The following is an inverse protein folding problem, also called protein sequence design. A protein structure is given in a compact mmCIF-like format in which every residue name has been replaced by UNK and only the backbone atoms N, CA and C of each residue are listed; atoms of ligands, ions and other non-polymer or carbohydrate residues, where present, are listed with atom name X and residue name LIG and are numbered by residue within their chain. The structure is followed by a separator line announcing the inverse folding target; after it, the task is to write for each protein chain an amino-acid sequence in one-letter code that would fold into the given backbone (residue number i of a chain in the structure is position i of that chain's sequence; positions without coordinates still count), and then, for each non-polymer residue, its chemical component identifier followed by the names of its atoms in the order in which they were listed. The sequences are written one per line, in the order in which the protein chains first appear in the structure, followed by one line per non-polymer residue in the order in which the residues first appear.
data_IF_290983307287
#
_entry.id   IF_290983307287
#
_cell.length_a   1.000
_cell.length_b   1.000
_cell.length_c   1.000
_cell.angle_alpha   90.00
_cell.angle_beta   90.00
_cell.angle_gamma   90.00
#
_symmetry.space_group_name_H-M   'P 1'
#
loop_
_entity.id
_entity.type
_entity.pdbx_description
1 polymer ?
#
# COMPACT_ATOMS: atom_id res chain seq x y z
N UNK A 1 -6.73 1.73 20.92
CA UNK A 1 -6.40 2.63 20.31
C UNK A 1 -4.76 3.46 20.92
N UNK A 2 -3.64 3.56 20.05
CA UNK A 2 -3.14 4.02 20.84
C UNK A 2 -3.06 5.69 20.90
N UNK A 3 -2.41 6.37 22.02
CA UNK A 3 -2.36 7.69 22.29
C UNK A 3 -1.62 8.34 21.05
N UNK A 4 -2.34 9.62 20.28
CA UNK A 4 -1.72 10.35 19.26
C UNK A 4 -0.14 10.57 19.84
N UNK A 5 0.20 10.68 21.19
CA UNK A 5 1.48 10.75 21.47
C UNK A 5 1.95 9.61 20.96
N UNK A 6 2.07 8.15 21.36
CA UNK A 6 2.80 7.01 21.45
C UNK A 6 2.80 6.72 19.84
N UNK A 7 2.15 6.91 19.13
CA UNK A 7 2.48 6.78 17.36
C UNK A 7 3.27 7.71 17.27
N UNK A 8 3.18 9.25 17.64
CA UNK A 8 3.67 10.40 17.53
C UNK A 8 5.62 10.09 17.62
N UNK A 9 5.50 9.14 19.40
CA UNK A 9 6.63 8.79 19.45
C UNK A 9 7.28 7.91 18.55
N UNK A 10 6.94 6.63 18.60
CA UNK A 10 7.53 5.87 17.42
C UNK A 10 8.33 6.46 16.13
N UNK A 11 7.25 7.47 15.87
CA UNK A 11 7.42 8.08 14.24
C UNK A 11 8.62 8.43 14.38
N UNK A 12 8.79 9.53 15.60
CA UNK A 12 10.00 10.39 15.84
C UNK A 12 11.38 9.23 16.14
N UNK A 13 11.43 8.37 16.55
CA UNK A 13 12.12 7.16 17.19
C UNK A 13 12.76 6.57 15.54
N UNK A 14 11.67 6.69 14.79
CA UNK A 14 12.45 6.30 13.23
C UNK A 14 12.46 7.04 12.66
N UNK A 15 12.47 8.56 12.72
CA UNK A 15 12.89 9.62 11.84
C UNK A 15 11.62 9.88 10.74
N UNK A 16 10.69 9.72 11.28
CA UNK A 16 9.38 9.38 9.76
C UNK A 16 8.72 10.53 10.82
N UNK A 17 8.74 11.92 9.18
CA UNK A 17 7.58 12.82 9.72
C UNK A 17 6.20 12.48 9.79
N UNK A 18 5.34 12.76 10.90
CA UNK A 18 4.27 12.53 10.86
C UNK A 18 3.34 13.38 10.35
N UNK A 19 2.67 13.19 9.45
CA UNK A 19 1.58 14.86 9.34
C UNK A 19 0.38 14.12 8.89
N UNK A 20 -0.57 15.12 9.63
CA UNK A 20 -2.05 14.54 9.24
C UNK A 20 -2.70 15.57 8.65
N UNK A 21 -3.56 15.16 8.51
CA UNK A 21 -4.72 15.85 7.02
C UNK A 21 -5.07 17.13 7.71
N UNK A 22 -4.85 18.13 7.04
CA UNK A 22 -5.76 19.41 7.32
C UNK A 22 -7.40 19.25 7.65
N UNK A 23 -7.86 20.01 8.43
CA UNK A 23 -9.42 19.80 9.05
C UNK A 23 -9.93 21.08 7.55
N UNK A 24 -11.07 20.26 7.14
CA UNK A 24 -12.21 20.08 5.91
C UNK A 24 -11.30 20.62 4.55
N UNK A 25 -10.02 19.68 4.60
CA UNK A 25 -9.31 19.27 3.62
C UNK A 25 -8.88 17.70 2.73
N UNK A 26 -10.21 17.28 2.48
CA UNK A 26 -11.04 15.40 2.54
C UNK A 26 -9.40 15.37 0.59
N UNK A 27 -9.85 16.39 -0.35
CA UNK A 27 -8.84 15.81 -1.15
C UNK A 27 -7.56 15.50 -1.05
N UNK A 28 -6.94 15.79 0.15
CA UNK A 28 -5.54 15.34 0.89
C UNK A 28 -5.54 14.13 0.71
N UNK A 29 -6.54 13.11 1.22
CA UNK A 29 -6.51 12.18 1.39
C UNK A 29 -7.33 10.90 0.84
N UNK A 30 -7.37 11.73 -0.66
CA UNK A 30 -8.35 11.11 -1.89
C UNK A 30 -7.42 9.45 -2.57
N UNK A 31 -6.00 9.45 -2.37
CA UNK A 31 -5.48 8.73 -2.85
C UNK A 31 -5.15 6.97 -2.12
N UNK A 32 -5.93 6.98 -0.75
CA UNK A 32 -5.99 6.42 0.41
C UNK A 32 -7.33 5.91 -0.06
N UNK A 33 -8.08 6.81 -0.15
CA UNK A 33 -9.69 6.88 -0.31
C UNK A 33 -10.09 5.80 -1.76
N UNK A 34 -9.71 6.53 -3.05
CA UNK A 34 -9.58 5.96 -4.09
C UNK A 34 -9.12 4.49 -3.83
N UNK A 35 -8.06 3.89 -2.83
CA UNK A 35 -7.45 2.92 -3.13
C UNK A 35 -8.10 2.09 -2.37
N UNK A 36 -8.86 2.48 -1.03
CA UNK A 36 -9.60 1.82 -0.32
C UNK A 36 -11.07 1.36 -0.99
N UNK A 37 -11.68 2.23 -1.76
CA UNK A 37 -12.71 1.93 -3.06
C UNK A 37 -12.61 0.78 -4.08
N UNK A 38 -11.28 1.04 -4.38
CA UNK A 38 -10.94 -0.22 -5.32
C UNK A 38 -10.93 -1.90 -5.17
N UNK A 39 -10.15 -1.67 -3.53
CA UNK A 39 -10.20 -2.98 -2.74
C UNK A 39 -11.60 -3.21 -2.61
N UNK A 40 -12.71 -2.39 -2.18
CA UNK A 40 -13.88 -2.99 -1.53
C UNK A 40 -14.39 -3.10 -3.10
N UNK A 41 -14.39 -2.60 -4.03
CA UNK A 41 -14.77 -2.61 -5.22
C UNK A 41 -14.60 -4.48 -5.72
N UNK A 42 -13.63 -4.64 -5.53
CA UNK A 42 -12.70 -6.07 -6.02
C UNK A 42 -13.41 -7.31 -4.74
N UNK A 43 -12.97 -6.91 -3.40
CA UNK A 43 -13.21 -8.02 -2.69
C UNK A 43 -14.79 -8.05 -1.95
N UNK A 44 -15.03 -7.01 -1.06
CA UNK A 44 -16.54 -7.43 0.03
C UNK A 44 -17.40 -7.11 -0.39
N UNK A 45 -17.68 -6.18 -1.71
CA UNK A 45 -18.97 -5.75 -2.49
C UNK A 45 -19.29 -6.76 -3.75
N UNK A 46 -18.26 -7.55 -4.07
CA UNK A 46 -18.24 -9.00 -5.33
C UNK A 46 -18.66 -10.68 -4.33
N UNK A 47 -18.01 -10.39 -3.31
CA UNK A 47 -17.77 -12.14 -2.54
C UNK A 47 -18.60 -11.72 -1.28
N UNK A 48 -19.08 -12.80 -0.74
CA UNK A 48 -19.26 -13.46 0.65
C UNK A 48 -18.19 -14.10 1.26
N UNK A 49 -17.70 -13.72 2.56
CA UNK A 49 -16.78 -14.39 3.18
C UNK A 49 -17.59 -14.93 4.58
N UNK A 50 -17.36 -16.73 5.13
CA UNK A 50 -17.97 -16.91 5.81
C UNK A 50 -17.20 -16.67 7.22
N UNK A 51 -16.06 -16.34 7.27
CA UNK A 51 -15.74 -15.61 8.40
C UNK A 51 -14.24 -14.87 8.05
N UNK A 52 -13.75 -14.13 8.80
CA UNK A 52 -12.50 -13.11 8.76
C UNK A 52 -11.42 -13.85 7.63
N UNK A 53 -10.95 -15.18 8.11
CA UNK A 53 -9.54 -15.94 7.89
C UNK A 53 -9.68 -15.62 6.12
N UNK A 54 -10.78 -15.81 5.88
CA UNK A 54 -11.17 -16.20 4.07
C UNK A 54 -11.37 -14.58 3.74
N UNK A 55 -11.84 -13.27 4.05
CA UNK A 55 -11.12 -12.12 3.91
C UNK A 55 -9.95 -11.50 3.51
N UNK A 56 -8.98 -11.95 4.84
CA UNK A 56 -7.86 -11.58 5.06
C UNK A 56 -6.66 -13.01 3.85
N UNK A 57 -6.89 -13.72 3.45
CA UNK A 57 -6.60 -14.41 2.74
C UNK A 57 -6.86 -14.22 1.68
N UNK A 58 -7.91 -13.31 0.85
CA UNK A 58 -8.34 -12.83 -0.52
C UNK A 58 -7.83 -11.18 -0.37
N UNK A 59 -7.50 -10.44 0.50
CA UNK A 59 -7.07 -9.36 0.59
C UNK A 59 -5.60 -9.47 -0.21
N UNK A 60 -4.65 -10.20 0.96
CA UNK A 60 -3.47 -10.90 0.81
C UNK A 60 -3.06 -10.79 -0.99
N UNK A 61 -3.96 -11.91 -1.10
CA UNK A 61 -4.26 -12.19 -3.18
C UNK A 61 -4.38 -10.90 -3.89
N UNK A 62 -5.34 -10.45 -3.35
CA UNK A 62 -5.24 -8.93 -3.85
C UNK A 62 -4.18 -8.16 -4.34
N UNK A 63 -3.55 -7.84 -2.86
CA UNK A 63 -2.63 -6.81 -2.87
C UNK A 63 -1.35 -7.39 -4.00
N UNK A 64 -0.93 -9.10 -3.46
CA UNK A 64 -0.06 -9.52 -4.18
C UNK A 64 -0.12 -9.36 -5.99
N UNK A 65 -1.51 -9.78 -6.45
CA UNK A 65 -1.73 -9.39 -7.38
C UNK A 65 -1.85 -8.16 -8.15
N UNK A 66 -2.17 -7.10 -7.62
CA UNK A 66 -2.12 -5.95 -7.71
C UNK A 66 -0.78 -5.18 -7.57
N UNK A 67 0.12 -5.31 -6.71
CA UNK A 67 1.81 -5.02 -6.63
C UNK A 67 2.79 -5.58 -7.56
N UNK A 68 2.02 -7.02 -7.87
CA UNK A 68 3.67 -7.89 -8.71
C UNK A 68 2.52 -8.05 -9.92
N UNK A 69 1.55 -8.18 -10.26
CA UNK A 69 0.88 -8.97 -11.25
C UNK A 69 -0.38 -8.02 -12.31
N UNK A 70 -0.40 -6.79 -11.64
CA UNK A 70 -1.00 -6.06 -12.71
C UNK A 70 -0.32 -4.38 -13.07
N UNK A 71 -0.40 -4.35 -14.35
CA UNK A 71 0.20 -3.34 -15.59
C UNK A 71 -0.92 -2.48 -15.21
N UNK A 72 -0.21 -1.15 -14.60
CA UNK A 72 -0.90 0.06 -14.41
C UNK A 72 -0.94 0.94 -15.66
N UNK A 73 -1.99 1.01 -16.62
CA UNK A 73 -1.54 2.39 -17.36
C UNK A 73 -0.99 3.86 -17.07
N UNK A 74 -1.41 4.11 -16.15
CA UNK A 74 -0.54 4.93 -15.37
C UNK A 74 0.60 5.21 -14.60
N UNK A 75 1.46 4.16 -14.57
CA UNK A 75 2.63 3.95 -14.34
C UNK A 75 3.26 3.34 -15.78
N UNK A 76 2.71 3.88 -16.68
CA UNK A 76 3.53 3.54 -18.37
C UNK A 76 3.32 1.85 -18.53
N UNK A 77 2.46 0.74 -18.02
CA UNK A 77 2.35 -0.29 -18.43
C UNK A 77 3.41 -1.36 -16.83
N UNK A 78 3.90 -0.57 -16.15
CA UNK A 78 4.87 -1.15 -14.75
C UNK A 78 3.51 -1.46 -14.21
N UNK A 79 3.91 -2.75 -13.16
CA UNK A 79 3.22 -3.00 -12.02
C UNK A 79 3.90 -2.18 -11.28
N UNK A 80 3.34 -2.10 -10.13
CA UNK A 80 3.75 -1.33 -8.86
C UNK A 80 5.18 -1.34 -8.63
N UNK A 81 5.59 -2.23 -8.73
CA UNK A 81 6.47 -3.36 -7.93
C UNK A 81 7.96 -3.03 -9.22
N UNK A 82 7.43 -3.14 -9.91
CA UNK A 82 8.76 -2.82 -11.14
C UNK A 82 8.52 -1.00 -11.41
N UNK A 83 7.55 -0.74 -10.91
CA UNK A 83 7.73 1.08 -10.85
C UNK A 83 8.67 1.41 -9.47
N UNK A 84 8.68 1.22 -8.81
CA UNK A 84 9.22 1.40 -7.07
C UNK A 84 10.78 0.68 -7.42
N UNK A 85 10.96 -0.30 -8.23
CA UNK A 85 12.24 -0.79 -8.50
C UNK A 85 12.85 0.09 -9.52
N UNK A 86 12.71 0.47 -10.42
CA UNK A 86 12.83 1.84 -11.17
C UNK A 86 13.32 3.07 -10.64
N UNK A 87 12.16 3.64 -9.23
CA UNK A 87 12.56 4.61 -8.87
C UNK A 87 13.69 4.77 -8.35
N UNK A 88 14.00 3.84 -7.76
CA UNK A 88 14.97 3.54 -6.54
C UNK A 88 16.44 3.28 -7.25
N UNK A 89 16.08 2.65 -8.77
CA UNK A 89 17.62 2.54 -9.32
C UNK A 89 17.92 4.28 -9.33
N UNK A 90 17.11 4.94 -9.97
CA UNK A 90 17.39 6.46 -10.30
C UNK A 90 17.50 6.91 -9.51
N UNK A 91 16.77 6.87 -8.04
CA UNK A 91 17.17 7.84 -6.83
C UNK A 91 16.76 7.55 -5.83
N UNK A 92 18.02 6.44 -5.36
CA UNK A 92 17.96 5.49 -4.46
C UNK A 92 17.82 6.09 -2.71
N UNK A 93 18.58 7.22 -3.02
CA UNK A 93 18.48 8.42 -1.56
C UNK A 93 17.38 8.57 -1.12
N UNK A 94 16.30 8.05 -1.94
CA UNK A 94 14.81 8.63 -1.59
C UNK A 94 14.47 7.28 -0.92
N UNK A 95 14.65 6.51 -0.72
CA UNK A 95 14.50 4.94 -0.39
C UNK A 95 15.20 4.50 1.16
N UNK A 96 14.66 4.35 1.94
CA UNK A 96 15.26 3.76 3.48
C UNK A 96 15.71 2.35 3.33
N UNK A 97 14.88 1.21 2.13
CA UNK A 97 15.32 0.27 1.97
C UNK A 97 15.24 -0.34 0.50
N UNK A 98 16.33 -1.41 0.44
CA UNK A 98 16.46 -2.05 -1.39
C UNK A 98 14.93 -2.79 -1.71
N UNK A 99 14.33 -2.45 -2.11
CA UNK A 99 13.13 -3.03 -2.80
C UNK A 99 13.39 -4.13 -4.00
N UNK A 100 14.27 -4.82 -4.02
CA UNK A 100 14.66 -5.73 -4.73
C UNK A 100 14.24 -7.14 -3.97
N UNK A 101 14.60 -7.04 -2.53
CA UNK A 101 14.55 -8.06 -1.61
C UNK A 101 12.39 -8.46 -1.62
N UNK A 102 11.63 -7.27 -2.12
CA UNK A 102 10.24 -7.26 -1.99
C UNK A 102 9.68 -8.31 -3.04
N UNK A 103 10.70 -9.47 -3.60
CA UNK A 103 9.67 -9.29 -4.79
C UNK A 103 9.12 -10.76 -3.98
N UNK A 104 7.48 -10.82 -4.62
CA UNK A 104 7.07 -12.44 -4.13
C UNK A 104 7.95 -13.58 -4.45
N UNK A 105 8.67 -14.63 -3.37
CA UNK A 105 9.09 -15.59 -3.60
C UNK A 105 7.76 -16.70 -4.28
N UNK A 106 8.17 -17.79 -4.77
CA UNK A 106 6.89 -18.56 -5.41
C UNK A 106 5.84 -18.51 -4.59
N UNK A 107 5.23 -18.43 -5.17
CA UNK A 107 3.62 -18.92 -4.71
C UNK A 107 3.74 -20.41 -4.41
N UNK A 108 4.17 -20.91 -2.75
CA UNK A 108 3.35 -22.12 -2.73
C UNK A 108 2.01 -22.17 -1.80
#
# INVERSE_FOLDING_TARGET
MPSPIFFSRVCEEHGIEHRLTKIKHPWTNGQVERMNRTIKEATVKRFHYDDHAQLQQHLANFIDAYNYGRRLKALKGLTPYEFICKQWTSESERFKVDPIHLMPGLNT
#
